data_IF_543912843954
#
_entry.id   IF_543912843954
#
_cell.length_a   1.000
_cell.length_b   1.000
_cell.length_c   1.000
_cell.angle_alpha   90.00
_cell.angle_beta   90.00
_cell.angle_gamma   90.00
#
_symmetry.space_group_name_H-M   'P 1'
#
loop_
_entity.id
_entity.type
_entity.pdbx_description
1 polymer ?
#
# COMPACT_ATOMS: atom_id res chain seq x y z
N UNK A 1 8.61 4.79 5.94
CA UNK A 1 10.14 5.38 6.01
C UNK A 1 10.36 6.53 5.09
N UNK A 2 11.37 7.17 5.47
CA UNK A 2 12.18 8.33 4.73
C UNK A 2 13.21 9.03 5.02
N UNK A 3 13.74 8.26 6.51
CA UNK A 3 15.07 8.21 6.78
C UNK A 3 15.83 7.14 7.60
N UNK A 4 17.02 6.96 7.26
CA UNK A 4 18.08 5.93 8.41
C UNK A 4 17.31 5.80 9.90
N UNK A 5 17.13 6.82 10.43
CA UNK A 5 16.67 6.51 12.08
C UNK A 5 15.48 6.04 12.05
N UNK A 6 14.28 6.33 11.46
CA UNK A 6 12.85 5.59 11.35
C UNK A 6 12.99 4.33 11.08
N UNK A 7 14.25 3.85 9.45
CA UNK A 7 14.13 2.58 9.66
C UNK A 7 14.52 1.83 10.71
N UNK A 8 16.09 1.89 10.93
CA UNK A 8 16.08 1.65 12.25
C UNK A 8 15.38 1.41 13.59
N UNK A 9 14.96 2.25 13.77
CA UNK A 9 13.84 2.50 14.89
C UNK A 9 12.78 1.30 14.66
N UNK A 10 12.01 1.10 13.07
CA UNK A 10 11.14 -0.14 12.72
C UNK A 10 11.83 -1.50 12.92
N UNK A 11 12.73 -1.34 12.36
CA UNK A 11 13.68 -2.94 12.10
C UNK A 11 14.02 -3.72 13.79
N UNK A 12 14.35 -2.55 14.68
CA UNK A 12 14.33 -2.88 16.07
C UNK A 12 13.44 -3.37 16.52
N UNK A 13 12.28 -2.38 16.10
CA UNK A 13 11.13 -2.85 16.97
C UNK A 13 10.77 -4.00 16.76
N UNK A 14 10.63 -4.34 14.88
CA UNK A 14 9.90 -5.71 14.68
C UNK A 14 10.90 -6.37 15.30
N UNK A 15 11.90 -6.59 15.60
CA UNK A 15 12.91 -7.85 16.04
C UNK A 15 11.98 -8.08 17.07
N UNK A 16 12.37 -6.99 18.34
CA UNK A 16 11.93 -6.91 19.58
C UNK A 16 10.91 -8.02 19.41
N UNK A 17 9.54 -7.34 18.82
CA UNK A 17 8.45 -7.93 19.05
C UNK A 17 8.09 -9.01 18.46
N UNK A 18 9.34 -9.58 17.26
CA UNK A 18 9.07 -11.04 16.55
C UNK A 18 7.97 -10.61 15.71
N UNK A 19 7.67 -9.25 14.84
CA UNK A 19 6.58 -8.92 14.22
C UNK A 19 7.50 -9.38 12.83
N UNK A 20 6.76 -9.64 11.63
CA UNK A 20 6.80 -9.17 10.24
C UNK A 20 6.94 -7.51 10.01
N UNK A 21 6.93 -6.99 9.33
CA UNK A 21 7.14 -5.65 8.92
C UNK A 21 7.26 -5.70 7.28
N UNK A 22 6.53 -4.56 6.75
CA UNK A 22 6.23 -3.70 5.44
C UNK A 22 6.98 -2.56 5.68
N UNK A 23 7.73 -2.37 5.17
CA UNK A 23 8.66 -0.77 5.17
C UNK A 23 8.17 0.12 3.82
N UNK A 24 7.28 0.39 4.07
CA UNK A 24 6.56 1.35 2.78
C UNK A 24 7.25 3.03 2.70
N UNK A 25 7.53 3.19 1.36
CA UNK A 25 8.35 4.61 0.59
C UNK A 25 7.90 4.71 -0.54
N UNK A 26 6.95 5.81 -0.20
CA UNK A 26 6.54 6.82 -1.14
C UNK A 26 7.81 7.45 -2.58
N UNK A 27 7.13 7.79 -3.60
CA UNK A 27 8.04 8.22 -4.88
C UNK A 27 8.85 9.22 -3.91
N UNK A 28 7.28 10.42 -2.97
CA UNK A 28 8.33 11.42 -2.73
C UNK A 28 9.49 11.06 -1.59
N UNK A 29 9.17 10.38 -0.71
CA UNK A 29 10.16 9.56 0.37
C UNK A 29 11.41 8.97 -0.11
N UNK A 30 11.59 8.72 -1.09
CA UNK A 30 12.43 7.87 -1.95
C UNK A 30 13.51 9.26 -3.20
N UNK A 31 12.64 10.14 -3.54
CA UNK A 31 13.19 11.29 -3.87
C UNK A 31 13.61 11.69 -3.08
N UNK A 32 13.54 12.48 -1.67
CA UNK A 32 14.24 12.67 -0.70
C UNK A 32 15.01 11.92 0.36
N UNK A 33 15.02 10.67 0.29
CA UNK A 33 16.58 9.72 0.10
C UNK A 33 17.53 9.44 -0.81
N UNK A 34 17.36 10.36 -2.10
CA UNK A 34 18.53 10.42 -3.22
C UNK A 34 17.96 8.97 -4.34
N UNK A 35 17.30 8.51 -3.79
CA UNK A 35 16.72 7.51 -5.23
C UNK A 35 16.12 5.97 -4.31
N UNK A 36 15.21 5.30 -5.44
CA UNK A 36 15.18 3.66 -4.85
C UNK A 36 16.32 2.78 -4.46
N UNK A 37 17.67 3.25 -4.80
CA UNK A 37 18.71 2.27 -5.37
C UNK A 37 19.59 2.57 -3.83
N UNK A 38 19.41 4.09 -3.60
CA UNK A 38 20.09 4.29 -2.34
C UNK A 38 18.83 3.80 -1.01
N UNK A 39 17.63 3.33 -1.32
CA UNK A 39 16.62 2.97 -0.09
C UNK A 39 16.79 1.38 0.18
N UNK A 40 17.08 0.81 -1.02
CA UNK A 40 16.97 -0.55 -1.13
C UNK A 40 18.59 -0.93 -0.26
N UNK A 41 19.56 -0.42 -1.02
CA UNK A 41 21.11 -0.34 0.21
C UNK A 41 20.94 -0.08 1.38
N UNK A 42 20.15 0.81 1.66
CA UNK A 42 20.22 1.48 3.23
C UNK A 42 19.78 0.00 4.17
N UNK A 43 18.26 0.00 3.76
CA UNK A 43 17.43 -1.25 4.08
C UNK A 43 18.20 -2.45 3.91
N UNK A 44 18.80 -3.06 3.27
CA UNK A 44 19.91 -4.26 3.41
C UNK A 44 20.81 -4.20 4.07
N UNK A 45 21.60 -3.17 4.46
CA UNK A 45 22.70 -2.97 4.75
C UNK A 45 22.32 -3.22 6.28
N UNK A 46 21.52 -2.02 6.77
CA UNK A 46 20.77 -2.49 8.04
C UNK A 46 20.25 -4.03 8.46
N UNK A 47 19.45 -4.50 7.87
CA UNK A 47 18.83 -5.82 7.61
C UNK A 47 19.92 -6.64 8.21
N UNK A 48 20.71 -6.78 7.46
CA UNK A 48 22.19 -7.60 7.74
C UNK A 48 23.12 -7.54 8.92
N UNK A 49 23.27 -5.67 9.12
CA UNK A 49 24.02 -5.68 10.19
C UNK A 49 23.45 -5.70 11.35
N UNK A 50 22.13 -5.36 11.87
CA UNK A 50 21.11 -5.53 12.51
C UNK A 50 21.38 -6.80 13.01
N UNK A 51 21.81 -7.86 12.33
CA UNK A 51 20.73 -9.29 12.61
C UNK A 51 19.46 -9.41 12.93
N UNK A 52 19.02 -8.49 11.91
CA UNK A 52 17.40 -8.83 11.60
C UNK A 52 16.53 -10.43 11.32
N UNK A 53 15.71 -11.05 11.67
CA UNK A 53 15.40 -12.36 11.41
C UNK A 53 14.26 -12.23 11.17
N UNK A 54 13.07 -11.87 11.39
CA UNK A 54 11.82 -11.15 10.78
C UNK A 54 11.84 -11.10 9.32
N UNK A 55 10.97 -11.51 8.99
CA UNK A 55 10.12 -11.06 7.53
C UNK A 55 10.24 -9.38 7.73
N UNK A 56 10.71 -8.75 6.58
CA UNK A 56 10.62 -7.93 5.95
C UNK A 56 10.77 -7.55 4.80
N UNK A 57 9.54 -6.66 4.13
CA UNK A 57 8.82 -6.34 3.03
C UNK A 57 9.55 -4.89 2.80
N UNK A 58 10.26 -4.90 1.50
CA UNK A 58 10.42 -3.55 1.03
C UNK A 58 9.70 -3.33 0.18
N UNK A 59 8.41 -2.04 0.27
CA UNK A 59 7.36 -1.86 -0.45
C UNK A 59 7.15 -0.07 -1.06
N UNK A 60 6.84 -0.46 -1.74
CA UNK A 60 6.54 1.15 -3.17
C UNK A 60 4.97 1.36 -2.73
N UNK A 61 4.87 2.52 -1.67
CA UNK A 61 3.73 2.77 -1.54
C UNK A 61 2.56 4.22 -2.34
N UNK A 62 2.06 4.26 -3.21
CA UNK A 62 1.81 5.04 -4.15
C UNK A 62 2.28 5.01 -5.52
N UNK A 63 2.86 3.74 -5.89
CA UNK A 63 3.84 4.14 -7.35
C UNK A 63 2.84 4.84 -8.92
N UNK A 64 3.67 5.25 -9.01
CA UNK A 64 3.42 5.71 -10.59
C UNK A 64 3.79 3.96 -11.65
N UNK A 65 3.21 4.06 -12.70
CA UNK A 65 3.44 3.15 -13.22
C UNK A 65 5.00 2.82 -14.14
N UNK A 66 5.25 4.35 -13.54
CA UNK A 66 7.16 4.13 -14.20
C UNK A 66 7.90 4.03 -12.99
N UNK A 67 7.63 4.70 -11.43
CA UNK A 67 7.72 4.06 -10.23
C UNK A 67 8.05 2.32 -9.77
N UNK A 68 6.94 1.57 -10.63
CA UNK A 68 6.81 0.59 -9.91
C UNK A 68 8.22 -0.46 -10.80
N UNK A 69 8.37 0.47 -11.96
CA UNK A 69 9.51 -0.21 -12.62
C UNK A 69 11.04 0.02 -12.56
N UNK A 70 11.20 1.63 -11.57
CA UNK A 70 12.02 2.23 -11.08
C UNK A 70 12.62 0.97 -9.94
N UNK A 71 11.18 0.64 -8.89
CA UNK A 71 11.68 -0.22 -7.81
C UNK A 71 11.38 -1.12 -7.68
N UNK A 72 11.32 -2.01 -9.12
CA UNK A 72 11.50 -3.38 -9.06
C UNK A 72 13.09 -3.91 -9.78
N UNK A 73 13.58 -3.05 -10.46
CA UNK A 73 15.16 -2.54 -10.76
C UNK A 73 15.87 -2.17 -9.68
N UNK A 74 15.53 -1.50 -8.56
CA UNK A 74 16.35 -0.99 -7.61
C UNK A 74 16.44 -1.99 -6.25
N UNK A 75 15.78 -3.39 -6.56
CA UNK A 75 15.21 -4.28 -5.48
C UNK A 75 14.28 -4.26 -4.39
N UNK A 76 13.42 -3.70 -4.77
CA UNK A 76 12.50 -3.54 -3.61
C UNK A 76 11.83 -5.31 -4.08
N UNK A 77 10.98 -5.61 -2.66
CA UNK A 77 10.30 -7.05 -2.78
C UNK A 77 8.80 -6.96 -3.43
N UNK A 78 8.31 -5.59 -2.83
CA UNK A 78 6.85 -5.55 -3.57
C UNK A 78 6.20 -4.19 -4.13
N UNK A 79 5.47 -3.63 -4.89
CA UNK A 79 5.04 -2.76 -5.03
C UNK A 79 3.44 -2.52 -5.03
N UNK A 80 3.38 -0.99 -4.80
CA UNK A 80 2.05 -0.82 -5.16
C UNK A 80 1.78 0.13 -6.44
N UNK A 81 1.08 0.18 -7.51
CA UNK A 81 0.53 0.62 -8.37
C UNK A 81 -0.64 1.64 -8.00
N UNK A 82 -0.72 2.96 -7.80
CA UNK A 82 -1.90 3.88 -7.98
C UNK A 82 -2.43 3.70 -8.91
N UNK A 83 -3.41 3.10 -9.27
CA UNK A 83 -3.74 3.47 -11.05
C UNK A 83 -5.47 4.10 -10.67
N UNK A 84 -5.44 4.61 -9.60
CA UNK A 84 -6.70 5.50 -9.17
C UNK A 84 -7.48 6.51 -9.89
N UNK A 85 -6.70 7.55 -10.71
CA UNK A 85 -6.42 8.39 -11.37
C UNK A 85 -6.85 8.50 -13.14
N UNK A 86 -6.64 7.07 -13.33
CA UNK A 86 -6.70 6.72 -14.82
C UNK A 86 -8.22 6.43 -14.25
N UNK A 87 -8.86 6.33 -15.76
CA UNK A 87 -10.35 5.71 -16.55
C UNK A 87 -9.68 3.68 -16.04
N UNK A 88 -10.89 3.56 -15.37
CA UNK A 88 -11.22 1.95 -14.94
C UNK A 88 -10.18 1.06 -15.97
N UNK A 89 -10.75 1.11 -17.08
CA UNK A 89 -10.02 0.43 -18.22
C UNK A 89 -8.69 0.83 -18.17
N UNK A 90 -8.08 1.72 -18.34
CA UNK A 90 -6.66 2.06 -18.14
C UNK A 90 -5.81 1.57 -16.68
N UNK A 91 -6.97 1.80 -15.31
CA UNK A 91 -5.94 1.10 -14.39
C UNK A 91 -5.90 -0.43 -14.63
N UNK A 92 -6.80 -1.18 -14.96
CA UNK A 92 -7.18 -2.80 -15.69
C UNK A 92 -5.75 -2.80 -16.21
N UNK A 93 -6.10 -2.21 -17.35
CA UNK A 93 -4.66 -2.52 -18.37
C UNK A 93 -3.04 -2.53 -17.97
N UNK A 94 -2.79 -1.18 -17.16
CA UNK A 94 -1.87 -1.39 -16.40
C UNK A 94 -1.85 -2.24 -15.47
N UNK A 95 -2.46 -2.37 -14.56
CA UNK A 95 -2.16 -3.57 -13.34
C UNK A 95 -2.28 -4.84 -14.01
N UNK A 96 -3.21 -5.31 -15.06
CA UNK A 96 -2.31 -6.19 -15.70
C UNK A 96 -1.01 -6.85 -16.32
N UNK A 97 -0.49 -6.14 -16.75
CA UNK A 97 1.04 -5.92 -16.80
C UNK A 97 2.13 -5.99 -15.89
N UNK A 98 1.38 -5.05 -14.42
CA UNK A 98 2.45 -5.07 -13.31
C UNK A 98 2.46 -6.43 -13.17
N UNK A 99 0.93 -6.83 -12.63
CA UNK A 99 1.20 -8.14 -12.01
C UNK A 99 1.89 -9.24 -12.79
N UNK A 100 1.77 -9.28 -13.98
CA UNK A 100 2.70 -10.66 -14.69
C UNK A 100 4.13 -10.41 -14.65
N UNK A 101 4.53 -8.82 -14.60
CA UNK A 101 6.13 -8.38 -14.32
C UNK A 101 6.72 -8.35 -12.84
N UNK A 102 5.60 -8.60 -12.08
CA UNK A 102 5.69 -8.38 -10.31
C UNK A 102 6.27 -9.96 -10.13
N UNK A 103 4.99 -11.09 -10.62
CA UNK A 103 5.27 -12.45 -10.13
C UNK A 103 6.24 -13.27 -10.94
N UNK A 104 6.40 -12.66 -12.18
CA UNK A 104 7.81 -13.84 -12.79
C UNK A 104 8.96 -13.61 -12.11
N UNK A 105 9.10 -12.00 -11.51
CA UNK A 105 10.27 -11.78 -10.16
C UNK A 105 10.24 -11.65 -9.08
N UNK A 106 9.18 -12.19 -8.70
CA UNK A 106 8.82 -13.25 -7.20
C UNK A 106 8.16 -12.08 -6.55
N UNK A 107 8.02 -10.81 -7.00
CA UNK A 107 7.46 -9.76 -6.10
C UNK A 107 6.15 -9.64 -5.95
N UNK A 108 5.29 -9.43 -4.99
CA UNK A 108 4.42 -8.99 -4.32
C UNK A 108 3.50 -7.38 -5.05
N UNK A 109 2.77 -7.29 -5.08
CA UNK A 109 2.08 -6.35 -5.80
C UNK A 109 0.64 -5.91 -4.97
N UNK A 110 0.32 -4.56 -5.01
CA UNK A 110 -0.93 -3.83 -4.37
C UNK A 110 -1.34 -3.16 -5.88
N UNK A 111 -2.82 -2.66 -5.83
CA UNK A 111 -3.54 -2.20 -6.59
C UNK A 111 -4.74 -1.36 -5.87
N UNK A 112 -4.96 -0.42 -6.47
CA UNK A 112 -6.08 0.46 -6.09
C UNK A 112 -6.89 0.61 -7.27
N UNK A 113 -8.51 0.68 -6.39
CA UNK A 113 -9.55 0.88 -6.58
C UNK A 113 -10.41 2.05 -6.05
N UNK A 114 -10.92 2.74 -6.67
CA UNK A 114 -11.34 4.36 -6.40
C UNK A 114 -10.90 5.23 -5.83
N UNK A 115 -10.94 6.03 -4.86
CA UNK A 115 -9.92 6.53 -4.75
C UNK A 115 -9.73 7.09 -3.03
N UNK A 116 -8.55 7.09 -2.59
CA UNK A 116 -8.10 7.96 -1.14
C UNK A 116 -8.18 9.43 -0.89
N UNK A 117 -8.83 9.34 -0.30
CA UNK A 117 -9.19 11.60 0.07
C UNK A 117 -7.64 11.87 0.14
N UNK A 118 -7.80 13.31 0.03
CA UNK A 118 -6.54 13.96 0.89
C UNK A 118 -5.79 13.98 -0.09
N UNK A 119 -4.84 14.45 0.61
CA UNK A 119 -3.14 14.59 -0.37
C UNK A 119 -2.24 13.70 -0.19
N UNK A 120 -1.50 13.38 -0.79
CA UNK A 120 -0.32 12.55 -0.91
C UNK A 120 0.68 12.77 -1.85
N UNK A 121 1.96 13.02 -1.96
CA UNK A 121 2.82 13.73 -2.36
C UNK A 121 2.87 14.52 -3.77
N UNK A 122 2.33 15.26 -3.27
CA UNK A 122 1.10 16.49 -4.05
C UNK A 122 -0.02 15.91 -5.27
N UNK A 123 -0.23 15.10 -4.52
CA UNK A 123 -1.45 14.06 -5.64
C UNK A 123 -2.54 14.67 -4.93
N UNK A 124 -3.79 15.24 -5.01
CA UNK A 124 -4.77 15.41 -4.16
C UNK A 124 -6.17 14.18 -5.14
N UNK A 125 -6.35 13.38 -4.10
CA UNK A 125 -7.41 12.74 -4.20
C UNK A 125 -8.77 13.03 -3.82
N UNK A 126 -9.75 12.56 -4.06
CA UNK A 126 -11.60 12.94 -4.29
C UNK A 126 -11.97 12.59 -3.25
N UNK A 127 -11.45 10.68 -2.84
CA UNK A 127 -12.18 10.23 -1.70
C UNK A 127 -13.30 9.51 -2.05
N UNK A 128 -13.22 9.12 -3.59
CA UNK A 128 -14.41 8.54 -4.29
C UNK A 128 -14.29 6.97 -3.50
N UNK A 129 -15.57 6.72 -2.89
CA UNK A 129 -15.68 4.64 -3.07
C UNK A 129 -15.69 3.80 -3.75
N UNK A 130 -14.40 2.98 -3.97
CA UNK A 130 -14.49 1.84 -4.83
C UNK A 130 -15.90 0.85 -5.30
N UNK A 131 -15.59 0.82 -6.37
CA UNK A 131 -16.58 0.02 -6.91
C UNK A 131 -16.86 -1.42 -6.72
N UNK A 132 -17.86 -2.27 -5.94
CA UNK A 132 -17.25 -3.86 -5.88
C UNK A 132 -16.91 -4.66 -6.58
N UNK A 133 -17.54 -4.50 -7.82
CA UNK A 133 -17.47 -4.95 -8.80
C UNK A 133 -15.87 -4.70 -9.85
N UNK A 134 -15.54 -3.68 -9.57
CA UNK A 134 -13.80 -3.27 -9.95
C UNK A 134 -13.02 -3.81 -9.44
N UNK A 135 -13.54 -3.71 -7.95
CA UNK A 135 -12.53 -4.37 -6.96
C UNK A 135 -12.64 -5.84 -7.32
N UNK A 136 -13.27 -6.78 -7.79
CA UNK A 136 -13.30 -8.09 -8.26
C UNK A 136 -12.80 -8.18 -9.54
N UNK A 137 -12.58 -7.53 -10.30
CA UNK A 137 -12.09 -7.33 -11.63
C UNK A 137 -10.34 -7.49 -11.73
N UNK A 138 -10.22 -6.18 -10.41
CA UNK A 138 -8.48 -5.87 -10.05
C UNK A 138 -8.25 -7.04 -9.46
N UNK A 139 -9.11 -8.27 -8.38
CA UNK A 139 -8.47 -8.77 -7.21
C UNK A 139 -8.01 -10.25 -8.79
N UNK A 140 -9.34 -10.37 -9.57
CA UNK A 140 -9.37 -11.71 -10.19
C UNK A 140 -7.66 -11.73 -11.09
N UNK A 141 -6.90 -10.09 -11.58
CA UNK A 141 -6.05 -10.08 -11.97
C UNK A 141 -4.89 -11.28 -11.33
N UNK A 142 -4.85 -11.27 -10.13
CA UNK A 142 -4.11 -12.29 -8.89
C UNK A 142 -3.46 -11.39 -8.07
N UNK A 143 -3.48 -10.06 -7.92
CA UNK A 143 -3.07 -9.10 -7.21
C UNK A 143 -2.89 -9.99 -5.49
N UNK A 144 -1.65 -9.67 -5.15
CA UNK A 144 -1.79 -9.77 -3.49
C UNK A 144 -2.22 -9.55 -2.63
N UNK A 145 -1.92 -8.13 -2.81
CA UNK A 145 -3.43 -7.06 -1.91
C UNK A 145 -4.17 -6.19 -2.54
N UNK A 146 -4.98 -5.36 -2.47
CA UNK A 146 -6.40 -4.30 -2.93
C UNK A 146 -6.49 -3.43 -2.39
N UNK A 147 -5.83 -2.09 -2.11
CA UNK A 147 -6.21 -1.03 -1.70
C UNK A 147 -7.98 -0.52 -2.80
N UNK A 148 -8.47 -0.29 -1.53
CA UNK A 148 -9.99 0.49 -1.56
C UNK A 148 -9.98 1.43 -1.40
N UNK A 149 -10.86 2.48 -1.92
CA UNK A 149 -11.61 4.17 -1.29
C UNK A 149 -12.42 3.07 -0.83
N UNK A 150 -13.01 4.22 1.08
CA UNK A 150 -13.56 3.56 1.45
C UNK A 150 -14.17 4.79 2.20
N UNK A 151 -13.67 5.84 1.79
CA UNK A 151 -13.91 7.05 2.99
C UNK A 151 -12.51 7.56 3.28
N UNK A 152 -11.77 6.77 3.25
CA UNK A 152 -10.38 7.15 3.86
C UNK A 152 -9.76 8.69 3.41
N UNK A 153 -9.40 8.90 3.84
CA UNK A 153 -8.15 10.34 3.59
C UNK A 153 -6.58 10.44 4.29
N UNK A 154 -6.07 10.46 2.95
CA UNK A 154 -4.24 10.95 3.59
C UNK A 154 -4.62 12.43 4.18
N UNK A 155 -3.43 12.35 5.24
CA UNK A 155 -3.70 13.36 6.07
C UNK A 155 -4.44 14.16 7.09
N UNK A 156 -4.99 14.71 7.83
CA UNK A 156 -5.61 15.42 8.84
C UNK A 156 -7.60 14.88 8.43
N UNK A 157 -7.76 14.05 9.33
CA UNK A 157 -9.15 14.23 8.86
C UNK A 157 -10.59 15.25 9.48
N UNK A 158 -11.06 15.92 8.32
CA UNK A 158 -12.28 16.74 8.81
C UNK A 158 -13.02 16.87 9.86
N UNK A 159 -13.48 17.70 10.36
CA UNK A 159 -14.22 17.35 11.86
C UNK A 159 -15.64 16.68 11.60
N UNK A 160 -15.91 17.40 9.58
CA UNK A 160 -17.28 17.03 9.13
C UNK A 160 -16.80 15.18 8.85
N UNK A 161 -15.90 14.91 8.56
CA UNK A 161 -15.58 13.41 8.05
C UNK A 161 -16.57 12.34 8.84
N UNK A 162 -17.32 11.44 7.69
CA UNK A 162 -18.41 10.69 8.82
C UNK A 162 -18.04 9.45 8.64
N UNK A 163 -16.98 8.96 9.03
CA UNK A 163 -16.34 7.60 9.43
C UNK A 163 -16.19 6.98 7.93
N UNK A 164 -15.63 5.87 8.14
CA UNK A 164 -15.49 4.70 7.21
C UNK A 164 -16.97 3.96 6.39
N UNK A 165 -16.78 3.72 4.92
CA UNK A 165 -17.95 3.09 4.88
C UNK A 165 -17.74 1.81 4.87
N UNK A 166 -18.28 0.92 5.25
CA UNK A 166 -18.25 -0.38 6.25
C UNK A 166 -18.85 -1.25 4.79
N UNK A 167 -19.83 -0.45 4.69
CA UNK A 167 -21.08 -0.86 3.62
C UNK A 167 -20.35 -1.23 2.61
N UNK A 168 -19.86 -0.20 1.81
CA UNK A 168 -18.74 -0.46 0.85
C UNK A 168 -17.83 -1.68 1.22
N UNK A 169 -17.45 -1.77 2.39
CA UNK A 169 -15.82 -2.33 2.47
C UNK A 169 -16.38 -3.74 2.61
N UNK A 170 -17.52 -4.31 3.51
CA UNK A 170 -18.11 -5.18 3.29
C UNK A 170 -18.67 -5.97 1.73
N UNK A 171 -19.31 -4.81 1.05
CA UNK A 171 -19.60 -5.42 -0.06
C UNK A 171 -18.42 -5.77 -0.80
N UNK A 172 -17.19 -5.12 -1.02
CA UNK A 172 -15.64 -5.30 -1.42
C UNK A 172 -15.03 -7.04 -1.25
N UNK A 173 -15.10 -7.12 0.63
CA UNK A 173 -14.68 -8.62 0.61
C UNK A 173 -15.84 -9.46 0.50
N UNK A 174 -17.27 -9.84 0.28
CA UNK A 174 -17.80 -10.47 -0.14
C UNK A 174 -18.09 -10.84 -1.53
N UNK A 175 -16.97 -9.84 -2.18
CA UNK A 175 -17.04 -10.37 -4.17
C UNK A 175 -15.54 -10.63 -4.42
N UNK A 176 -14.55 -10.09 -3.28
CA UNK A 176 -13.29 -10.42 -3.33
C UNK A 176 -12.44 -11.70 -2.38
N UNK A 177 -14.03 -11.96 -1.48
CA UNK A 177 -13.39 -13.63 -0.89
C UNK A 177 -11.73 -13.12 0.41
N UNK A 178 -11.32 -13.59 0.10
CA UNK A 178 -10.00 -14.34 0.74
C UNK A 178 -8.80 -12.56 0.43
N UNK A 179 -9.01 -11.98 -0.51
CA UNK A 179 -8.42 -10.50 -0.91
C UNK A 179 -7.59 -9.81 0.52
N UNK A 180 -6.24 -9.79 0.81
CA UNK A 180 -6.10 -9.20 1.57
C UNK A 180 -6.47 -7.59 1.32
N UNK A 181 -7.26 -6.95 1.75
CA UNK A 181 -7.56 -5.69 2.11
C UNK A 181 -6.77 -4.34 2.49
N UNK A 182 -6.26 -3.21 1.88
CA UNK A 182 -5.64 -2.23 2.76
C UNK A 182 -6.35 -1.39 2.91
N UNK A 183 -6.26 -0.44 4.29
CA UNK A 183 -6.25 0.41 4.46
C UNK A 183 -5.19 1.75 4.82
N UNK A 184 -5.45 2.56 3.80
CA UNK A 184 -4.53 3.70 3.55
C UNK A 184 -4.90 4.87 4.62
N UNK A 185 -4.58 5.92 4.91
CA UNK A 185 -4.45 6.65 5.78
C UNK A 185 -5.28 6.45 7.01
N UNK A 186 -4.71 5.50 7.27
CA UNK A 186 -4.95 5.04 9.18
C UNK A 186 -4.56 6.01 10.41
N UNK A 187 -4.01 6.56 10.31
CA UNK A 187 -3.27 7.80 11.17
C UNK A 187 -4.71 8.64 11.36
N UNK A 188 -5.31 8.75 12.42
CA UNK A 188 -6.41 9.56 12.72
C UNK A 188 -8.12 8.64 13.24
N UNK A 189 -8.03 7.65 12.10
CA UNK A 189 -9.30 6.77 12.49
C UNK A 189 -9.46 6.26 13.76
N UNK A 190 -10.50 6.41 14.59
CA UNK A 190 -10.71 5.55 15.81
C UNK A 190 -10.57 4.51 15.96
N UNK A 191 -9.99 3.64 17.32
CA UNK A 191 -9.38 2.37 17.32
C UNK A 191 -10.51 1.17 16.88
N UNK A 192 -12.03 1.43 16.82
CA UNK A 192 -12.97 0.36 17.04
C UNK A 192 -13.38 0.69 15.58
N UNK A 193 -13.35 1.41 14.98
CA UNK A 193 -13.44 1.64 13.32
C UNK A 193 -12.16 0.91 12.68
N UNK A 194 -10.72 0.55 12.95
CA UNK A 194 -9.58 -0.12 12.66
C UNK A 194 -10.22 -1.35 13.31
N UNK A 195 -10.59 -1.97 14.07
CA UNK A 195 -10.91 -3.38 14.08
C UNK A 195 -11.97 -3.64 13.98
N UNK A 196 -13.02 -3.02 13.44
CA UNK A 196 -14.04 -3.19 12.49
C UNK A 196 -13.70 -3.45 11.20
N UNK A 197 -12.65 -2.48 10.68
CA UNK A 197 -12.29 -2.94 9.25
C UNK A 197 -11.07 -4.31 9.24
N UNK A 198 -10.64 -4.67 9.87
CA UNK A 198 -9.81 -5.73 10.40
C UNK A 198 -10.94 -7.05 10.24
N UNK A 199 -11.50 -7.33 11.00
CA UNK A 199 -13.01 -7.66 10.93
C UNK A 199 -13.94 -7.68 9.33
N UNK A 200 -13.73 -6.93 8.81
CA UNK A 200 -14.35 -7.40 7.21
C UNK A 200 -13.08 -6.91 6.08
N UNK A 201 -11.70 -7.67 6.59
CA UNK A 201 -10.68 -8.62 5.65
C UNK A 201 -9.64 -7.54 5.46
N UNK A 202 -9.68 -6.58 6.22
CA UNK A 202 -8.69 -5.34 5.92
C UNK A 202 -7.38 -6.20 6.66
N UNK A 203 -6.23 -6.83 6.00
CA UNK A 203 -4.73 -7.53 6.43
C UNK A 203 -3.87 -6.45 6.87
N UNK A 204 -3.76 -4.98 5.65
CA UNK A 204 -2.67 -4.52 5.64
C UNK A 204 -3.18 -2.55 6.65
N UNK A 205 -2.22 -1.70 6.94
CA UNK A 205 -3.03 -0.52 7.08
C UNK A 205 -1.65 0.37 7.28
N UNK A 206 -1.96 1.59 6.42
CA UNK A 206 -0.64 2.54 6.28
C UNK A 206 -1.15 3.49 7.55
#
# INVERSE_FOLDING_TARGET
INNLEWTKAVLLTAQELQSPVILGVSEGAGKYMTGFETVAAMVKAMHDSLGITVPVALHLDHGTYEGCYKCVKAGFTSIMFDGSHYPFEENLAKSTELVNVAHQLGLSIECEVGSIGGEEDGVIGMGECADPEECKIIADLGVDMLAAGIGNIHGKYPANWKGLSFETLDAIQQKTGTMPLVLHGGTGIPADMIKKAISLGVSKIN
#
